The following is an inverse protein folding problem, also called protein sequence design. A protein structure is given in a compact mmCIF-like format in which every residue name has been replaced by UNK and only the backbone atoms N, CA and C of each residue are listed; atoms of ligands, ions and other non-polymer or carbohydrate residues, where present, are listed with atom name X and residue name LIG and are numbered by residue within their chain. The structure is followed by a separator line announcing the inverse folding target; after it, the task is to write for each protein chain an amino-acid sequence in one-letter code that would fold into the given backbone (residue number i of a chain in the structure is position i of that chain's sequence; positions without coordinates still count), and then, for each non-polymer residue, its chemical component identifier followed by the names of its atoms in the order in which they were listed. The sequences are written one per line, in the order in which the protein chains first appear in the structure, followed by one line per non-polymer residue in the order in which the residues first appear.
data_IF_534620191286
#
_entry.id   IF_534620191286
#
_cell.length_a   1.000
_cell.length_b   1.000
_cell.length_c   1.000
_cell.angle_alpha   90.00
_cell.angle_beta   90.00
_cell.angle_gamma   90.00
#
_symmetry.space_group_name_H-M   'P 1'
#
loop_
_entity.id
_entity.type
_entity.pdbx_description
1 polymer ?
#
# COMPACT_ATOMS: atom_id res chain seq x y z
N UNK A 1 -15.46 18.93 -1.68
CA UNK A 1 -14.29 18.33 -1.00
C UNK A 1 -12.90 18.32 -2.13
N UNK A 2 -11.76 18.68 -0.99
CA UNK A 2 -10.43 18.43 -2.06
C UNK A 2 -10.65 17.43 -2.32
N UNK A 3 -10.07 17.14 -3.38
CA UNK A 3 -9.64 15.38 -3.98
C UNK A 3 -8.44 15.47 -3.49
N UNK A 4 -7.92 14.18 -3.14
CA UNK A 4 -6.27 13.90 -2.63
C UNK A 4 -6.30 12.91 -3.70
N UNK A 5 -6.12 12.73 -4.84
CA UNK A 5 -6.00 11.93 -5.63
C UNK A 5 -4.93 10.42 -5.40
N UNK A 6 -3.89 11.09 -4.49
CA UNK A 6 -2.88 10.08 -4.16
C UNK A 6 -3.21 9.01 -3.30
N UNK A 7 -3.99 10.09 -1.86
CA UNK A 7 -4.28 9.02 -1.25
C UNK A 7 -5.86 7.98 -1.45
N UNK A 8 -6.46 9.05 -2.56
CA UNK A 8 -7.26 7.83 -3.40
C UNK A 8 -7.08 6.20 -4.12
N UNK A 9 -5.84 6.85 -4.48
CA UNK A 9 -5.10 6.22 -5.45
C UNK A 9 -4.39 4.48 -4.16
N UNK A 10 -3.73 5.25 -3.19
CA UNK A 10 -3.52 3.96 -2.31
C UNK A 10 -4.65 3.38 -2.02
N UNK A 11 -5.57 3.61 -1.02
CA UNK A 11 -6.81 3.27 -0.70
C UNK A 11 -7.46 2.23 -1.76
N UNK A 12 -7.69 2.62 -2.66
CA UNK A 12 -8.00 1.58 -3.65
C UNK A 12 -6.87 0.45 -4.41
N UNK A 13 -5.71 0.72 -4.29
CA UNK A 13 -4.74 -0.04 -4.47
C UNK A 13 -5.12 -1.36 -3.18
N UNK A 14 -5.16 -1.02 -2.03
CA UNK A 14 -4.63 -1.45 -0.66
C UNK A 14 -6.44 -2.37 -0.70
N UNK A 15 -7.68 -1.78 -1.16
CA UNK A 15 -9.20 -2.82 -1.45
C UNK A 15 -8.88 -3.74 -2.36
N UNK A 16 -8.39 -3.29 -3.44
CA UNK A 16 -8.18 -4.27 -4.68
C UNK A 16 -7.22 -5.06 -4.44
N UNK A 17 -6.35 -5.30 -4.00
CA UNK A 17 -5.32 -5.99 -3.69
C UNK A 17 -4.76 -6.99 -2.51
N UNK A 18 -5.46 -6.24 -1.86
CA UNK A 18 -5.69 -6.94 -0.59
C UNK A 18 -6.87 -7.13 0.08
N UNK A 19 -7.40 -6.28 0.45
CA UNK A 19 -9.08 -6.06 1.26
C UNK A 19 -9.97 -7.35 0.30
N UNK A 20 -10.02 -6.92 -1.04
CA UNK A 20 -10.87 -8.22 -2.07
C UNK A 20 -10.66 -9.80 -1.78
N UNK A 21 -9.10 -9.65 -1.32
CA UNK A 21 -8.61 -11.47 -1.90
C UNK A 21 -9.07 -12.28 0.03
N UNK A 22 -9.24 -11.35 0.90
CA UNK A 22 -8.95 -12.07 2.08
C UNK A 22 -10.77 -12.18 2.75
N UNK A 23 -10.62 -13.22 3.50
CA UNK A 23 -12.24 -13.22 3.99
C UNK A 23 -11.85 -11.95 5.57
N UNK A 24 -13.43 -11.25 5.39
CA UNK A 24 -13.59 -9.81 5.87
C UNK A 24 -15.27 -9.96 6.78
N UNK A 25 -15.22 -10.85 7.98
CA UNK A 25 -16.21 -11.19 8.83
C UNK A 25 -16.20 -10.09 9.55
N UNK A 26 -15.73 -9.05 9.50
CA UNK A 26 -15.61 -7.94 10.91
C UNK A 26 -14.83 -6.92 10.53
N UNK A 27 -15.06 -5.47 10.99
CA UNK A 27 -14.04 -4.69 11.36
C UNK A 27 -12.66 -4.62 12.00
N UNK A 28 -12.92 -5.34 12.87
CA UNK A 28 -12.08 -5.79 14.10
C UNK A 28 -10.95 -7.26 13.32
N UNK A 29 -11.38 -7.92 12.35
CA UNK A 29 -10.90 -8.45 11.69
C UNK A 29 -9.85 -7.74 10.76
N UNK A 30 -10.69 -7.30 9.90
CA UNK A 30 -9.83 -6.03 9.05
C UNK A 30 -8.69 -5.64 9.55
N UNK A 31 -8.72 -4.90 10.82
CA UNK A 31 -7.79 -3.91 11.02
C UNK A 31 -6.94 -4.59 11.68
N UNK A 32 -6.68 -5.58 12.11
CA UNK A 32 -5.98 -6.51 12.78
C UNK A 32 -4.92 -7.62 11.50
N UNK A 33 -5.50 -7.02 9.95
CA UNK A 33 -5.08 -7.38 8.86
C UNK A 33 -4.21 -6.15 8.32
N UNK A 34 -4.75 -5.26 8.44
CA UNK A 34 -4.02 -3.81 8.21
C UNK A 34 -2.32 -3.49 7.96
N UNK A 35 -1.84 -4.01 9.29
CA UNK A 35 -0.18 -3.68 9.86
C UNK A 35 0.50 -4.57 8.61
N UNK A 36 -0.12 -5.70 8.16
CA UNK A 36 0.54 -6.90 7.43
C UNK A 36 0.66 -6.02 5.55
N UNK A 37 -1.05 -6.04 5.35
CA UNK A 37 -0.80 -5.42 4.03
C UNK A 37 -0.14 -4.08 3.97
N UNK A 38 -0.11 -3.27 4.99
CA UNK A 38 1.16 -1.75 4.59
C UNK A 38 2.14 -2.47 4.66
N UNK A 39 2.49 -3.15 5.12
CA UNK A 39 4.25 -3.98 5.45
C UNK A 39 4.48 -4.14 3.96
N UNK A 40 3.18 -4.76 3.76
CA UNK A 40 3.59 -6.15 2.20
C UNK A 40 3.40 -4.41 1.19
N UNK A 41 2.51 -4.04 0.73
CA UNK A 41 2.92 -2.68 0.48
C UNK A 41 3.85 -2.07 0.05
N UNK A 42 4.50 -1.34 1.17
CA UNK A 42 5.61 -0.74 1.48
C UNK A 42 6.74 -1.58 0.96
N UNK A 43 7.03 -3.14 1.39
CA UNK A 43 8.47 -3.66 0.85
C UNK A 43 8.34 -4.31 -0.46
N UNK A 44 6.58 -4.17 -1.36
CA UNK A 44 6.54 -5.09 -2.58
C UNK A 44 5.90 -4.46 -3.79
N UNK A 45 4.84 -3.32 -3.10
CA UNK A 45 4.62 -2.74 -4.33
C UNK A 45 5.27 -2.20 -5.16
N UNK A 46 5.09 -2.33 -6.72
CA UNK A 46 6.00 -1.75 -7.73
C UNK A 46 5.14 -0.52 -7.79
N UNK A 47 5.82 0.65 -7.94
CA UNK A 47 5.74 2.16 -8.20
C UNK A 47 6.16 2.21 -10.31
N UNK A 48 4.98 2.87 -10.61
CA UNK A 48 5.72 3.06 -11.78
C UNK A 48 6.39 4.74 -11.74
N UNK A 49 5.65 5.22 -11.00
CA UNK A 49 6.83 6.97 -10.84
C UNK A 49 8.23 6.71 -10.09
N UNK A 50 8.70 5.70 -9.24
CA UNK A 50 9.42 4.90 -8.74
C UNK A 50 10.71 4.18 -9.40
N UNK A 51 10.29 4.32 -10.45
CA UNK A 51 10.86 3.08 -11.47
C UNK A 51 10.66 1.75 -11.42
N UNK A 52 9.31 1.84 -10.64
CA UNK A 52 8.77 -0.09 -10.76
C UNK A 52 9.28 -0.44 -9.29
N UNK A 53 10.05 0.49 -8.61
CA UNK A 53 10.48 0.32 -6.90
C UNK A 53 9.46 0.13 -6.09
N UNK A 54 9.73 -0.76 -5.01
CA UNK A 54 8.77 -0.45 -4.42
C UNK A 54 9.40 1.08 -3.00
N UNK A 55 8.42 1.54 -1.76
CA UNK A 55 8.71 2.75 -1.09
C UNK A 55 10.03 2.34 -0.70
N UNK A 56 9.99 1.21 0.05
CA UNK A 56 11.72 1.23 0.97
C UNK A 56 12.58 1.06 0.23
N UNK A 57 12.67 0.34 -0.91
CA UNK A 57 13.98 0.40 -1.82
C UNK A 57 13.90 1.37 -2.84
N UNK A 58 13.60 2.21 -3.37
CA UNK A 58 13.16 3.41 -3.10
C UNK A 58 13.94 4.71 -2.64
N UNK A 59 13.33 4.67 -1.09
CA UNK A 59 13.73 5.35 -0.02
C UNK A 59 15.28 4.87 -0.20
N UNK A 60 15.67 3.66 0.05
CA UNK A 60 16.94 3.15 0.48
C UNK A 60 18.18 4.13 -0.50
N UNK A 61 17.35 3.60 -1.61
CA UNK A 61 18.71 4.08 -3.31
C UNK A 61 18.67 5.89 -2.73
N UNK A 62 17.54 6.57 -2.90
CA UNK A 62 17.60 7.94 -2.36
C UNK A 62 18.78 8.63 -1.40
N UNK A 63 18.70 7.55 -0.13
CA UNK A 63 19.30 7.71 0.88
C UNK A 63 21.05 7.46 0.79
N UNK A 64 21.34 7.02 -0.34
CA UNK A 64 22.91 6.71 -0.34
C UNK A 64 23.71 7.79 -1.63
N UNK A 65 22.61 9.00 -1.73
CA UNK A 65 23.09 9.90 -2.83
C UNK A 65 23.59 11.23 -1.59
#
# INVERSE_FOLDING_TARGET
PQSNGMAESFVKTLKRDYAKLVNRPDSKTVMAQLQGWFDDYISYHPHSALGYLPPTVFREKRSVT
#
